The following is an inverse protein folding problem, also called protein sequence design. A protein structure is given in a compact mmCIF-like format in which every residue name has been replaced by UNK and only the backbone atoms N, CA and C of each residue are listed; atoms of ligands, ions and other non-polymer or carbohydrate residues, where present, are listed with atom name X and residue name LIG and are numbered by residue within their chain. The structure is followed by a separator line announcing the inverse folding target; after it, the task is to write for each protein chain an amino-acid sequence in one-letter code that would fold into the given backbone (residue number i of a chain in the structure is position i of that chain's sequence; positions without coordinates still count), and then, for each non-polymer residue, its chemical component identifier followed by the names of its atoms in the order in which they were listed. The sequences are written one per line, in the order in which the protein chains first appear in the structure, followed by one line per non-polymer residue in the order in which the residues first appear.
data_IF_571102891092
#
_entry.id   IF_571102891092
#
_cell.length_a   1.000
_cell.length_b   1.000
_cell.length_c   1.000
_cell.angle_alpha   90.00
_cell.angle_beta   90.00
_cell.angle_gamma   90.00
#
_symmetry.space_group_name_H-M   'P 1'
#
loop_
_entity.id
_entity.type
_entity.pdbx_description
1 polymer ?
#
# COMPACT_ATOMS: atom_id res chain seq x y z
N UNK A 1 -5.69 -13.32 34.18
CA UNK A 1 -4.79 -12.70 32.94
C UNK A 1 -5.38 -13.52 31.69
N UNK A 2 -5.44 -12.78 30.84
CA UNK A 2 -6.01 -13.91 29.88
C UNK A 2 -5.08 -13.86 28.61
N UNK A 3 -4.37 -15.00 28.35
CA UNK A 3 -2.73 -15.11 27.77
C UNK A 3 -3.61 -14.95 25.91
N UNK A 4 -3.46 -13.58 25.53
CA UNK A 4 -3.05 -13.66 23.96
C UNK A 4 -2.19 -13.39 23.38
N UNK A 5 -2.63 -14.44 23.20
CA UNK A 5 -1.27 -15.21 21.53
C UNK A 5 -1.66 -14.65 20.20
N UNK A 6 -0.91 -14.61 19.36
CA UNK A 6 -0.82 -13.99 17.93
C UNK A 6 -0.10 -15.34 17.25
N UNK A 7 -0.84 -15.99 16.31
CA UNK A 7 -0.31 -17.45 15.68
C UNK A 7 -0.13 -16.61 14.18
N UNK A 8 0.71 -16.07 13.38
CA UNK A 8 0.78 -15.54 12.05
C UNK A 8 0.78 -16.86 11.14
N UNK A 9 1.27 -17.94 11.31
CA UNK A 9 0.94 -18.80 10.33
C UNK A 9 0.12 -20.44 11.28
N UNK A 10 -0.16 -21.20 10.73
CA UNK A 10 -0.51 -22.60 11.19
C UNK A 10 0.86 -22.74 11.54
N UNK A 11 1.79 -23.15 12.58
CA UNK A 11 2.45 -23.96 12.87
C UNK A 11 3.83 -22.90 13.25
N UNK A 12 3.29 -21.54 13.43
CA UNK A 12 4.28 -20.59 14.21
C UNK A 12 4.29 -20.66 15.56
N UNK A 13 5.55 -20.22 16.29
CA UNK A 13 5.88 -19.97 17.30
C UNK A 13 4.98 -18.92 17.80
N UNK A 14 4.14 -18.66 19.06
CA UNK A 14 3.25 -17.47 19.68
C UNK A 14 4.06 -16.66 19.38
N UNK A 15 3.73 -15.49 19.13
CA UNK A 15 4.26 -14.01 19.51
C UNK A 15 3.08 -13.98 20.86
N UNK A 16 4.25 -13.26 21.91
CA UNK A 16 3.99 -13.62 23.50
C UNK A 16 4.66 -12.52 24.12
N UNK A 17 4.52 -11.73 25.10
CA UNK A 17 5.15 -10.55 25.90
C UNK A 17 5.52 -9.13 25.02
N UNK A 18 6.53 -9.25 25.16
CA UNK A 18 7.11 -7.38 24.33
C UNK A 18 6.93 -7.37 22.90
N UNK A 19 6.96 -9.44 22.14
CA UNK A 19 7.14 -8.99 21.01
C UNK A 19 5.44 -8.94 20.36
N UNK A 20 4.94 -9.14 21.03
CA UNK A 20 3.18 -9.12 20.56
C UNK A 20 2.88 -7.64 21.03
N UNK A 21 3.26 -6.96 21.66
CA UNK A 21 2.87 -5.08 22.09
C UNK A 21 3.91 -4.88 21.27
N UNK A 22 5.35 -5.52 20.28
CA UNK A 22 5.19 -4.50 19.26
C UNK A 22 4.67 -4.74 18.05
N UNK A 23 4.11 -5.86 17.81
CA UNK A 23 3.27 -6.20 16.84
C UNK A 23 2.05 -5.80 16.42
N UNK A 24 1.41 -5.21 17.94
CA UNK A 24 0.51 -4.34 18.12
C UNK A 24 0.62 -2.59 17.72
N UNK A 25 1.66 -2.19 18.07
CA UNK A 25 2.43 -0.75 18.06
C UNK A 25 2.62 -0.68 16.21
N UNK A 26 2.94 -1.57 16.40
CA UNK A 26 3.28 -1.90 13.96
C UNK A 26 1.84 -1.30 13.42
N UNK A 27 0.93 -2.78 13.88
CA UNK A 27 -0.31 -2.59 13.50
C UNK A 27 -1.00 -1.26 13.56
N UNK A 28 -1.10 -0.82 14.88
CA UNK A 28 -2.01 0.77 15.14
C UNK A 28 -1.15 1.85 14.33
N UNK A 29 0.49 1.76 13.97
CA UNK A 29 0.89 2.88 13.42
C UNK A 29 0.36 2.56 11.57
N UNK A 30 0.22 1.54 11.41
CA UNK A 30 -0.31 1.06 9.90
C UNK A 30 -1.49 1.63 9.76
N UNK A 31 -2.11 1.11 10.51
CA UNK A 31 -3.63 1.85 10.58
C UNK A 31 -3.59 3.16 10.49
N UNK A 32 -3.03 3.95 11.15
CA UNK A 32 -3.20 5.48 11.45
C UNK A 32 -2.51 6.10 10.39
N UNK A 33 -1.28 5.94 9.73
CA UNK A 33 -1.13 6.15 8.33
C UNK A 33 -2.20 5.86 7.11
N UNK A 34 -2.80 4.65 7.16
CA UNK A 34 -4.29 4.17 6.30
C UNK A 34 -4.80 5.32 6.36
N UNK A 35 -5.29 5.61 7.67
CA UNK A 35 -6.43 6.19 7.78
C UNK A 35 -5.91 7.59 7.56
N UNK A 36 -4.94 8.11 8.08
CA UNK A 36 -4.40 9.40 7.19
C UNK A 36 -4.66 9.64 5.74
N UNK A 37 -4.27 8.46 4.63
CA UNK A 37 -4.04 8.27 3.49
C UNK A 37 -5.01 8.41 2.43
N UNK A 38 -6.12 7.76 3.20
CA UNK A 38 -7.21 7.39 2.82
C UNK A 38 -8.37 8.32 1.99
N UNK A 39 -7.97 9.63 3.03
CA UNK A 39 -8.31 10.48 2.12
C UNK A 39 -8.07 11.48 0.84
N UNK A 40 -6.11 11.06 0.60
CA UNK A 40 -5.57 11.54 -0.66
C UNK A 40 -5.27 10.56 -1.42
N UNK A 41 -5.18 8.92 -1.17
CA UNK A 41 -4.92 7.93 -1.99
C UNK A 41 -6.08 6.75 -1.75
N UNK A 42 -6.23 5.99 -2.90
CA UNK A 42 -7.87 5.45 -3.05
C UNK A 42 -7.32 4.19 -2.19
N UNK A 43 -8.40 4.23 -1.63
CA UNK A 43 -8.06 2.74 -0.55
C UNK A 43 -8.04 1.24 -0.99
N UNK A 44 -8.31 1.45 -2.15
CA UNK A 44 -7.93 -0.46 -3.05
C UNK A 44 -6.50 -0.39 -3.08
N UNK A 45 -5.87 0.64 -3.99
CA UNK A 45 -4.35 1.25 -3.83
C UNK A 45 -3.16 1.10 -2.75
N UNK A 46 -4.15 1.32 -1.27
CA UNK A 46 -3.55 1.17 -0.09
C UNK A 46 -3.35 -0.30 0.39
N UNK A 47 -4.68 -0.56 0.40
CA UNK A 47 -4.67 -2.32 0.37
C UNK A 47 -4.03 -3.10 -0.13
N UNK A 48 -3.95 -2.76 -1.44
CA UNK A 48 -2.75 -3.47 -2.43
C UNK A 48 -1.64 -3.02 -1.80
N UNK A 49 -1.00 -2.50 -1.52
CA UNK A 49 0.75 -2.21 -1.33
C UNK A 49 0.41 -2.81 0.11
N UNK A 50 -0.31 -2.46 1.61
CA UNK A 50 -0.14 -3.29 2.20
C UNK A 50 -0.11 -4.62 2.14
N UNK A 51 -0.83 -5.27 1.21
CA UNK A 51 -1.11 -6.76 0.40
C UNK A 51 0.64 -7.08 0.28
N UNK A 52 1.66 -6.06 0.12
CA UNK A 52 2.48 -6.98 -0.52
C UNK A 52 2.79 -5.85 -2.06
N UNK A 53 1.79 -5.23 -2.64
CA UNK A 53 2.13 -4.99 -3.65
C UNK A 53 3.41 -3.61 -4.24
N UNK A 54 4.52 -3.91 -4.25
CA UNK A 54 5.46 -3.03 -4.50
C UNK A 54 5.78 -2.26 -5.90
N UNK A 55 6.17 -0.68 -5.47
CA UNK A 55 5.88 -0.07 -6.44
C UNK A 55 6.87 0.42 -7.07
N UNK A 56 7.78 0.83 -8.10
CA UNK A 56 8.63 1.24 -9.01
C UNK A 56 8.49 2.36 -9.60
N UNK A 57 8.97 3.91 -9.20
CA UNK A 57 8.67 5.01 -10.25
C UNK A 57 9.94 5.47 -10.99
N UNK A 58 10.77 4.85 -10.96
CA UNK A 58 12.16 5.04 -11.24
C UNK A 58 12.57 5.43 -12.85
N UNK A 59 12.09 4.96 -13.18
CA UNK A 59 11.65 4.95 -14.96
C UNK A 59 10.15 4.63 -15.83
N UNK A 60 9.97 4.53 -17.08
CA UNK A 60 9.12 4.39 -17.75
C UNK A 60 8.55 3.50 -17.84
N UNK A 61 9.34 1.92 -18.40
CA UNK A 61 9.41 0.63 -18.03
C UNK A 61 8.64 0.31 -16.72
N UNK A 62 9.32 0.39 -15.58
CA UNK A 62 9.04 0.36 -14.30
C UNK A 62 7.54 0.61 -13.84
N UNK A 63 7.39 2.24 -14.13
CA UNK A 63 5.88 2.98 -14.05
C UNK A 63 4.84 1.66 -14.58
N UNK A 64 5.28 1.39 -15.25
CA UNK A 64 4.41 0.61 -16.41
C UNK A 64 4.00 -1.13 -15.72
N UNK A 65 5.20 -1.56 -15.57
CA UNK A 65 4.70 -2.37 -14.54
C UNK A 65 4.21 -2.67 -13.34
N UNK A 66 4.09 -1.50 -12.44
CA UNK A 66 3.81 -0.98 -11.18
C UNK A 66 2.15 -0.56 -11.42
N UNK A 67 2.13 0.25 -12.30
CA UNK A 67 0.87 -0.27 -12.56
C UNK A 67 0.20 -0.98 -13.34
N UNK A 68 0.90 -2.32 -13.76
CA UNK A 68 -0.44 -3.49 -13.94
C UNK A 68 -0.21 -4.38 -12.65
N UNK A 69 0.88 -4.07 -11.56
CA UNK A 69 1.49 -4.95 -10.76
C UNK A 69 -0.03 -4.52 -9.75
N UNK A 70 -0.53 -2.98 -9.56
CA UNK A 70 -1.09 -2.25 -9.01
C UNK A 70 -3.07 -3.25 -9.19
N UNK A 71 -3.02 -2.48 -10.66
CA UNK A 71 -4.28 -3.07 -11.37
C UNK A 71 -4.96 -4.19 -11.24
N UNK A 72 -3.31 -5.96 -11.30
CA UNK A 72 -3.70 -7.19 -10.82
C UNK A 72 -4.21 -7.31 -8.99
N UNK A 73 -3.22 -6.91 -8.04
CA UNK A 73 -3.44 -6.32 -7.09
C UNK A 73 -5.11 -5.91 -6.58
N UNK A 74 -5.60 -4.78 -7.24
CA UNK A 74 -6.66 -4.23 -6.67
C UNK A 74 -7.66 -5.35 -7.27
N UNK A 75 -7.68 -5.66 -8.72
CA UNK A 75 -8.58 -6.98 -8.90
C UNK A 75 -9.88 -6.29 -8.78
N UNK A 76 -10.36 -4.82 -9.32
CA UNK A 76 -11.74 -4.15 -9.03
C UNK A 76 -11.52 -3.12 -10.33
N UNK A 77 -12.69 -4.05 -11.62
CA UNK A 77 -13.34 -3.42 -12.88
C UNK A 77 -13.47 -1.75 -12.65
N UNK A 78 -13.81 -1.37 -11.51
CA UNK A 78 -14.63 0.36 -11.26
C UNK A 78 -13.16 0.71 -11.73
N UNK A 79 -11.66 0.46 -11.02
CA UNK A 79 -10.68 1.26 -10.66
C UNK A 79 -9.81 0.65 -11.55
N UNK A 80 -9.32 1.83 -11.84
CA UNK A 80 -8.17 2.04 -13.57
C UNK A 80 -7.02 2.45 -12.92
N UNK A 81 -5.60 1.98 -13.50
CA UNK A 81 -4.35 2.93 -13.10
C UNK A 81 -3.01 2.91 -14.38
N UNK A 82 -2.92 4.43 -14.05
CA UNK A 82 -3.01 4.83 -15.45
C UNK A 82 -1.00 5.90 -14.83
N UNK A 83 -0.20 5.13 -15.74
CA UNK A 83 0.97 5.96 -15.63
C UNK A 83 0.80 7.37 -16.54
N UNK A 84 1.05 8.37 -15.28
CA UNK A 84 1.65 9.85 -16.18
C UNK A 84 2.92 9.86 -15.83
N UNK A 85 3.74 10.41 -17.14
CA UNK A 85 5.29 11.07 -16.98
C UNK A 85 5.10 12.45 -17.03
N UNK A 86 5.94 13.28 -16.82
CA UNK A 86 6.25 14.59 -16.97
C UNK A 86 7.70 14.60 -17.60
N UNK A 87 7.40 15.41 -19.33
CA UNK A 87 8.77 15.23 -19.70
C UNK A 87 9.43 16.17 -19.72
N UNK A 88 9.27 17.36 -18.95
CA UNK A 88 10.53 18.49 -18.11
C UNK A 88 10.95 17.61 -17.35
N UNK A 89 10.70 16.80 -16.13
CA UNK A 89 11.03 16.52 -15.05
C UNK A 89 11.57 14.94 -15.16
N UNK A 90 10.99 14.41 -16.49
CA UNK A 90 11.34 12.66 -16.32
C UNK A 90 10.69 11.83 -15.18
N UNK A 91 9.64 12.68 -14.58
CA UNK A 91 9.07 11.95 -12.90
C UNK A 91 7.76 11.47 -13.41
N UNK A 92 7.49 10.20 -12.72
CA UNK A 92 6.56 9.10 -13.12
C UNK A 92 5.78 8.87 -12.15
N UNK A 93 4.38 8.92 -12.54
CA UNK A 93 3.56 8.79 -11.23
C UNK A 93 2.15 8.21 -11.80
N UNK A 94 1.48 7.23 -10.94
CA UNK A 94 0.34 6.36 -10.92
C UNK A 94 -0.47 7.50 -10.85
N UNK A 95 -1.59 7.09 -11.47
CA UNK A 95 -2.69 7.90 -11.38
C UNK A 95 -4.35 7.15 -11.28
N UNK A 96 -4.30 6.53 -9.72
CA UNK A 96 -5.57 5.66 -9.63
C UNK A 96 -7.36 6.20 -9.71
N UNK A 97 -7.82 5.67 -10.94
CA UNK A 97 -8.95 6.40 -11.29
C UNK A 97 -10.26 5.44 -11.00
N UNK A 98 -11.27 5.95 -9.69
CA UNK A 98 -11.87 4.94 -9.41
C UNK A 98 -13.09 5.72 -10.29
N UNK A 99 -14.72 4.74 -10.93
CA UNK A 99 -15.76 5.20 -11.06
C UNK A 99 -16.84 4.44 -10.34
N UNK A 100 -17.53 5.86 -9.46
CA UNK A 100 -18.47 5.60 -8.67
C UNK A 100 -20.03 7.01 -9.31
N UNK A 101 -20.85 5.74 -9.74
CA UNK A 101 -22.33 6.53 -10.22
C UNK A 101 -21.90 7.31 -11.46
N UNK A 102 -21.04 7.24 -11.90
CA UNK A 102 -20.84 8.16 -12.94
C UNK A 102 -20.16 9.37 -12.28
N UNK A 103 -19.64 9.46 -11.45
CA UNK A 103 -18.28 10.00 -10.87
C UNK A 103 -17.04 9.51 -11.31
N UNK A 104 -16.16 10.37 -11.83
CA UNK A 104 -14.53 10.01 -11.58
C UNK A 104 -13.85 10.29 -10.45
N UNK A 105 -13.15 9.61 -9.35
CA UNK A 105 -12.24 10.05 -7.84
C UNK A 105 -10.95 9.70 -8.57
N UNK A 106 -10.33 10.62 -8.64
CA UNK A 106 -8.55 10.21 -8.96
C UNK A 106 -7.70 10.43 -7.29
N UNK A 107 -6.61 9.70 -7.33
CA UNK A 107 -5.79 9.78 -6.80
C UNK A 107 -4.39 9.69 -7.40
N UNK A 108 -3.26 10.55 -6.75
CA UNK A 108 -2.14 9.94 -6.96
C UNK A 108 -0.94 9.69 -6.13
N UNK A 109 -0.01 8.71 -7.13
CA UNK A 109 0.98 8.28 -6.49
C UNK A 109 2.03 8.36 -7.11
N UNK A 110 3.65 9.53 -6.77
CA UNK A 110 4.51 9.85 -7.20
C UNK A 110 5.81 9.43 -6.51
N UNK A 111 6.46 9.49 -7.13
CA UNK A 111 7.69 9.22 -6.89
C UNK A 111 8.23 9.77 -5.32
N UNK A 112 7.82 11.35 -4.53
CA UNK A 112 7.65 11.51 -3.53
C UNK A 112 7.26 10.75 -2.06
N UNK A 113 5.90 10.30 -2.72
CA UNK A 113 5.16 9.37 -1.84
C UNK A 113 6.18 7.85 -1.51
N UNK A 114 6.44 7.67 -2.76
CA UNK A 114 7.41 6.29 -2.96
C UNK A 114 8.57 6.16 -1.70
N UNK A 115 9.06 7.60 -1.87
CA UNK A 115 10.62 7.96 -1.56
C UNK A 115 10.56 7.82 0.19
N UNK A 116 8.91 8.59 0.55
CA UNK A 116 8.72 9.00 1.87
C UNK A 116 8.53 7.91 3.01
N UNK A 117 8.43 8.34 4.28
CA UNK A 117 8.49 8.10 5.49
C UNK A 117 7.03 6.92 5.20
N UNK A 118 5.95 7.43 5.18
CA UNK A 118 4.70 6.91 4.89
C UNK A 118 4.75 5.30 4.01
N UNK A 119 5.15 5.29 2.83
CA UNK A 119 5.07 4.05 2.01
C UNK A 119 5.97 3.12 2.60
N UNK A 120 6.84 3.22 3.18
CA UNK A 120 8.48 2.24 4.13
C UNK A 120 7.70 1.86 5.32
N UNK A 121 6.55 2.73 5.57
CA UNK A 121 6.06 1.90 7.08
C UNK A 121 5.32 0.41 6.68
N UNK A 122 4.36 1.23 5.36
CA UNK A 122 3.64 0.57 5.01
C UNK A 122 3.80 -0.74 3.94
N UNK A 123 4.70 -0.82 3.53
CA UNK A 123 5.27 -1.61 2.94
C UNK A 123 6.23 -2.87 3.71
N UNK A 124 7.14 -2.10 4.98
CA UNK A 124 7.58 -3.09 5.64
C UNK A 124 6.84 -3.74 6.86
N UNK A 125 5.59 -2.99 7.07
CA UNK A 125 4.28 -3.71 7.80
C UNK A 125 3.70 -4.60 7.21
N UNK A 126 3.78 -4.57 5.49
CA UNK A 126 2.84 -5.68 4.63
C UNK A 126 4.27 -6.95 4.97
N UNK A 127 5.63 -7.26 4.91
CA UNK A 127 6.27 -7.95 5.32
C UNK A 127 5.67 -8.28 6.42
N UNK A 128 5.91 -7.86 7.78
CA UNK A 128 5.75 -8.35 8.99
C UNK A 128 4.56 -9.10 8.89
N UNK A 129 3.36 -8.62 8.35
CA UNK A 129 2.14 -9.39 7.63
C UNK A 129 1.41 -10.48 7.42
N UNK A 130 2.79 -10.86 6.12
CA UNK A 130 2.42 -11.64 5.31
C UNK A 130 3.29 -13.08 5.37
N UNK A 131 4.44 -12.74 6.43
CA UNK A 131 5.38 -13.56 7.27
C UNK A 131 4.71 -14.63 8.34
#
# INVERSE_FOLDING_TARGET
LHDSAIIPQEGAQPIVGDALAELVRQYNTANAIVMRLSGAIDPAALSAIINGCRLNLDDADSANASAEALTRAINDPAIEVVVRSDELSAKHSLRIQRRHFGNMKVSVIDAEFLHGPDYQTLSNAAATFKG
#
